data_IF_404654285803
#
_entry.id   IF_404654285803
#
_cell.length_a   1.000
_cell.length_b   1.000
_cell.length_c   1.000
_cell.angle_alpha   90.00
_cell.angle_beta   90.00
_cell.angle_gamma   90.00
#
_symmetry.space_group_name_H-M   'P 1'
#
loop_
_entity.id
_entity.type
_entity.pdbx_description
1 polymer ?
#
# COMPACT_ATOMS: atom_id res chain seq x y z
N UNK A 1 4.96 -19.72 4.31
CA UNK A 1 5.33 -18.17 4.76
C UNK A 1 5.83 -17.29 3.81
N UNK A 2 6.70 -17.58 2.85
CA UNK A 2 7.16 -17.05 1.42
C UNK A 2 6.03 -16.35 0.77
N UNK A 3 5.07 -16.57 0.53
CA UNK A 3 3.90 -15.64 -0.21
C UNK A 3 2.80 -15.33 0.57
N UNK A 4 3.29 -14.79 1.67
CA UNK A 4 2.13 -13.92 2.75
C UNK A 4 3.27 -12.54 2.81
N UNK A 5 4.59 -12.85 2.67
CA UNK A 5 5.31 -11.49 2.74
C UNK A 5 5.58 -10.99 1.65
N UNK A 6 5.46 -11.67 0.22
CA UNK A 6 5.43 -11.52 -1.45
C UNK A 6 4.60 -10.31 -1.36
N UNK A 7 3.49 -10.99 -1.13
CA UNK A 7 2.39 -9.96 -1.51
C UNK A 7 1.79 -8.89 -0.99
N UNK A 8 2.41 -8.12 0.53
CA UNK A 8 2.66 -7.03 1.06
C UNK A 8 3.67 -5.94 -0.03
N UNK A 9 4.93 -6.98 0.00
CA UNK A 9 5.46 -6.05 -0.70
C UNK A 9 5.54 -5.69 -2.12
N UNK A 10 4.88 -6.15 -3.27
CA UNK A 10 4.61 -5.94 -4.52
C UNK A 10 3.30 -4.85 -4.15
N UNK A 11 2.01 -4.83 -3.23
CA UNK A 11 1.22 -3.91 -2.98
C UNK A 11 1.96 -2.56 -2.85
N UNK A 12 3.20 -2.55 -1.70
CA UNK A 12 3.72 -0.93 -1.30
C UNK A 12 4.39 -1.03 -2.39
N UNK A 13 5.57 -1.56 -3.10
CA UNK A 13 5.86 -0.91 -4.51
C UNK A 13 5.17 -0.66 -5.63
N UNK A 14 3.78 -1.10 -5.56
CA UNK A 14 2.77 -0.15 -6.70
C UNK A 14 2.32 0.91 -6.41
N UNK A 15 2.00 0.86 -5.19
CA UNK A 15 1.57 2.37 -4.16
C UNK A 15 2.72 3.54 -4.21
N UNK A 16 3.59 2.81 -3.98
CA UNK A 16 4.87 3.82 -3.85
C UNK A 16 5.09 4.60 -5.20
N UNK A 17 5.15 3.36 -6.41
CA UNK A 17 5.70 4.10 -7.55
C UNK A 17 4.59 4.89 -7.69
N UNK A 18 2.90 4.57 -7.61
CA UNK A 18 1.87 5.72 -7.87
C UNK A 18 1.95 6.99 -7.40
N UNK A 19 2.26 6.93 -5.76
CA UNK A 19 2.41 7.72 -5.81
C UNK A 19 3.60 8.61 -5.97
N UNK A 20 4.53 8.16 -6.61
CA UNK A 20 5.80 8.63 -7.47
C UNK A 20 5.36 9.51 -8.61
N UNK A 21 4.32 8.73 -9.35
CA UNK A 21 4.43 9.29 -10.47
C UNK A 21 2.89 10.30 -10.39
N UNK A 22 2.49 10.68 -8.83
CA UNK A 22 1.68 11.79 -9.00
C UNK A 22 2.17 12.83 -8.21
N UNK A 23 3.28 12.55 -8.41
CA UNK A 23 4.36 13.80 -7.83
C UNK A 23 4.54 14.74 -9.47
N UNK A 24 3.79 16.07 -9.34
CA UNK A 24 4.75 17.04 -10.74
C UNK A 24 5.62 17.06 -11.49
N UNK A 25 6.68 16.42 -11.08
CA UNK A 25 8.13 16.52 -11.47
C UNK A 25 9.18 14.60 -11.75
N UNK A 26 8.17 13.76 -10.91
CA UNK A 26 9.13 13.01 -11.52
C UNK A 26 10.38 12.91 -10.56
N UNK A 27 11.01 13.43 -10.06
CA UNK A 27 11.92 13.68 -9.49
C UNK A 27 12.05 13.31 -8.17
N UNK A 28 12.66 12.21 -7.33
CA UNK A 28 12.47 11.66 -6.34
C UNK A 28 14.07 11.96 -5.39
N UNK A 29 13.66 13.28 -5.08
CA UNK A 29 15.58 13.61 -4.34
C UNK A 29 15.24 12.48 -3.15
N UNK A 30 15.92 11.79 -2.86
CA UNK A 30 16.06 10.56 -1.81
C UNK A 30 16.72 11.83 -0.35
N UNK A 31 16.84 12.84 -0.47
CA UNK A 31 17.10 13.80 0.53
C UNK A 31 15.86 14.83 1.00
N UNK A 32 14.83 14.67 0.55
CA UNK A 32 13.58 15.64 0.44
C UNK A 32 12.71 14.43 1.82
N UNK A 33 12.01 15.11 2.61
CA UNK A 33 11.36 14.66 4.06
C UNK A 33 9.93 13.91 3.38
N UNK A 34 9.40 14.69 1.93
CA UNK A 34 8.80 14.12 1.55
C UNK A 34 8.46 12.80 0.64
N UNK A 35 9.85 12.33 0.03
CA UNK A 35 9.76 11.23 -0.37
C UNK A 35 9.96 9.97 0.41
N UNK A 36 10.28 10.05 2.17
CA UNK A 36 9.93 9.68 3.05
C UNK A 36 8.21 9.60 3.47
N UNK A 37 7.96 10.59 3.53
CA UNK A 37 6.51 10.62 4.01
C UNK A 37 5.34 9.91 3.04
N UNK A 38 5.80 9.87 1.92
CA UNK A 38 5.44 9.24 0.32
C UNK A 38 5.39 7.35 0.65
N UNK A 39 6.51 7.29 1.09
CA UNK A 39 7.22 5.78 1.89
C UNK A 39 5.55 5.08 2.31
N UNK A 40 6.31 6.05 3.93
CA UNK A 40 5.43 5.62 5.22
C UNK A 40 4.05 5.92 4.58
N UNK A 41 3.40 6.81 3.98
CA UNK A 41 2.14 6.89 3.16
C UNK A 41 1.66 5.60 3.06
N UNK A 42 2.29 5.09 1.51
CA UNK A 42 2.25 3.49 0.90
C UNK A 42 1.89 2.62 1.98
N UNK A 43 2.79 2.48 2.72
CA UNK A 43 2.85 1.09 3.75
C UNK A 43 1.70 1.43 4.63
N UNK A 44 1.22 2.49 5.28
CA UNK A 44 0.28 2.78 6.01
C UNK A 44 -1.03 2.28 5.64
N UNK A 45 -1.19 2.81 4.51
CA UNK A 45 -2.48 2.36 3.52
C UNK A 45 -2.51 1.49 2.90
N UNK A 46 -1.69 0.47 2.44
CA UNK A 46 -1.76 -0.74 2.12
C UNK A 46 -2.23 -2.21 3.18
N UNK A 47 -1.50 -1.52 4.38
CA UNK A 47 -2.04 -2.28 5.71
C UNK A 47 -3.42 -1.73 5.88
N UNK A 48 -3.92 -0.74 5.94
CA UNK A 48 -5.43 -0.15 5.71
C UNK A 48 -6.11 -1.12 5.34
N UNK A 49 -5.95 -1.01 3.84
CA UNK A 49 -6.68 -1.39 2.47
C UNK A 49 -6.98 -3.07 2.75
N UNK A 50 -5.85 -3.77 2.96
CA UNK A 50 -5.94 -4.85 3.68
C UNK A 50 -6.80 -5.75 4.62
N UNK A 51 -6.20 -4.80 5.87
CA UNK A 51 -7.78 -4.72 7.00
C UNK A 51 -8.79 -4.59 6.36
N UNK A 52 -9.38 -3.92 5.69
CA UNK A 52 -10.77 -3.04 5.77
C UNK A 52 -11.46 -4.53 4.68
N UNK A 53 -10.29 -4.30 3.62
CA UNK A 53 -11.14 -6.05 2.81
C UNK A 53 -11.32 -7.08 3.35
N UNK A 54 -10.06 -7.90 4.36
CA UNK A 54 -10.58 -8.93 5.12
C UNK A 54 -11.83 -8.34 5.85
N UNK A 55 -12.27 -7.31 6.49
CA UNK A 55 -13.05 -7.17 7.31
C UNK A 55 -14.81 -7.26 6.79
N UNK A 56 -14.40 -6.79 5.41
CA UNK A 56 -15.68 -6.66 4.26
C UNK A 56 -15.96 -7.81 3.85
N UNK A 57 -14.90 -8.87 3.66
CA UNK A 57 -14.98 -10.49 3.15
C UNK A 57 -15.52 -11.10 4.62
N UNK A 58 -15.19 -10.96 5.92
CA UNK A 58 -15.65 -11.61 6.81
C UNK A 58 -17.46 -11.07 6.69
N UNK A 59 -17.72 -9.64 6.96
CA UNK A 59 -18.67 -9.20 7.18
C UNK A 59 -19.91 -9.07 6.20
N UNK A 60 -19.53 -9.73 4.87
CA UNK A 60 -20.19 -10.15 4.19
C UNK A 60 -20.05 -11.14 3.07
N UNK A 61 -19.01 -11.70 2.44
CA UNK A 61 -18.85 -12.73 2.15
C UNK A 61 -18.91 -14.22 2.90
N UNK A 62 -18.77 -14.03 4.45
CA UNK A 62 -18.96 -15.18 5.45
C UNK A 62 -20.18 -15.61 5.68
N UNK A 63 -21.25 -14.33 5.00
CA UNK A 63 -23.01 -15.13 5.23
C UNK A 63 -23.34 -15.16 3.73
N UNK A 64 -22.52 -15.69 3.22
CA UNK A 64 -23.16 -16.19 1.89
C UNK A 64 -22.92 -17.92 1.39
N UNK A 65 -22.40 -18.22 2.84
CA UNK A 65 -22.02 -19.93 2.76
C UNK A 65 -23.23 -20.51 4.17
#
# INVERSE_FOLDING_TARGET
MRRIILKPAVGIASLSLMFMWLMPFGIFDFTELGFYICVVLAVSLEFSIRATLKKYQKDFLGKLK
#
